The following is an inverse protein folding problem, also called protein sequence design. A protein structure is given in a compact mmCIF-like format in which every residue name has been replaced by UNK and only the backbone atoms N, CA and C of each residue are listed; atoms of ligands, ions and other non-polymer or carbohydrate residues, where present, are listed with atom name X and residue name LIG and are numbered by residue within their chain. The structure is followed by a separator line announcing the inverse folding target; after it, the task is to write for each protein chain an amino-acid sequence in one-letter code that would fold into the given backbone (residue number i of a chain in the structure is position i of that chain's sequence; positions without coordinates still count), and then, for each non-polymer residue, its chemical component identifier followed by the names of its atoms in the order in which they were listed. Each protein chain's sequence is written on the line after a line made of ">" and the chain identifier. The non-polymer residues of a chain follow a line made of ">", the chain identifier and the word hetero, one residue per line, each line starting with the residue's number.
data_IF_867421803555
#
_entry.id   IF_867421803555
#
_cell.length_a   1.000
_cell.length_b   1.000
_cell.length_c   1.000
_cell.angle_alpha   90.00
_cell.angle_beta   90.00
_cell.angle_gamma   90.00
#
_symmetry.space_group_name_H-M   'P 1'
#
loop_
_entity.id
_entity.type
_entity.pdbx_description
1 polymer ?
#
# COMPACT_ATOMS: atom_id res chain seq x y z
N UNK A 1 -32.91 2.76 -35.90
CA UNK A 1 -32.23 2.34 -36.02
C UNK A 1 -30.82 2.55 -35.14
N UNK A 2 -30.68 3.58 -34.73
CA UNK A 2 -30.02 4.30 -33.70
C UNK A 2 -29.52 3.85 -32.36
N UNK A 3 -30.82 3.45 -31.61
CA UNK A 3 -30.89 2.64 -30.26
C UNK A 3 -30.61 1.40 -30.49
N UNK A 4 -30.18 0.70 -31.39
CA UNK A 4 -29.51 -0.93 -31.70
C UNK A 4 -28.65 -0.86 -31.86
N UNK A 5 -27.96 0.11 -32.23
CA UNK A 5 -26.42 0.07 -32.18
C UNK A 5 -25.57 1.10 -30.69
N UNK A 6 -26.37 1.33 -30.12
CA UNK A 6 -26.41 2.13 -28.99
C UNK A 6 -26.31 0.81 -27.64
N UNK A 7 -27.23 0.05 -27.52
CA UNK A 7 -27.59 -1.29 -26.99
C UNK A 7 -25.86 -1.77 -27.47
N UNK A 8 -25.64 -2.23 -28.69
CA UNK A 8 -24.54 -2.96 -28.97
C UNK A 8 -23.35 -2.60 -28.89
N UNK A 9 -23.15 -0.94 -28.59
CA UNK A 9 -21.65 -0.55 -28.25
C UNK A 9 -22.14 -0.56 -26.49
N UNK A 10 -23.08 -0.78 -25.68
CA UNK A 10 -22.89 -0.80 -24.49
C UNK A 10 -22.48 -2.12 -24.22
N UNK A 11 -23.02 -3.12 -24.52
CA UNK A 11 -22.66 -4.84 -24.74
C UNK A 11 -20.98 -4.48 -24.65
N UNK A 12 -20.51 -3.75 -26.06
CA UNK A 12 -18.75 -3.81 -26.52
C UNK A 12 -18.10 -3.25 -25.18
N UNK A 13 -18.68 -2.64 -24.51
CA UNK A 13 -17.86 -1.88 -23.33
C UNK A 13 -17.88 -2.60 -21.91
N UNK A 14 -18.93 -3.75 -21.65
CA UNK A 14 -18.44 -4.52 -21.01
C UNK A 14 -17.58 -5.87 -20.80
N UNK A 15 -17.21 -5.84 -21.99
CA UNK A 15 -16.63 -7.07 -22.46
C UNK A 15 -14.77 -6.53 -22.17
N UNK A 16 -14.90 -5.61 -22.24
CA UNK A 16 -13.26 -4.89 -22.02
C UNK A 16 -12.93 -4.70 -20.52
N UNK A 17 -13.83 -5.36 -19.79
CA UNK A 17 -13.63 -4.70 -18.38
C UNK A 17 -13.07 -6.03 -17.33
N UNK A 18 -12.56 -7.18 -17.24
CA UNK A 18 -11.98 -8.40 -16.84
C UNK A 18 -10.96 -8.19 -16.76
N UNK A 19 -9.83 -6.94 -16.69
CA UNK A 19 -7.85 -7.31 -17.05
C UNK A 19 -7.50 -5.87 -15.90
N UNK A 20 -8.04 -5.91 -15.23
CA UNK A 20 -8.06 -4.34 -14.18
C UNK A 20 -6.78 -4.72 -13.03
N UNK A 21 -6.49 -5.95 -13.02
CA UNK A 21 -5.81 -6.09 -11.96
C UNK A 21 -4.29 -6.54 -12.21
N UNK A 22 -3.30 -5.40 -12.09
CA UNK A 22 -1.85 -5.66 -12.24
C UNK A 22 -1.42 -7.27 -12.27
N UNK A 23 -0.86 -7.86 -13.52
CA UNK A 23 -0.32 -8.96 -13.03
C UNK A 23 1.03 -8.82 -12.69
N UNK A 24 1.66 -9.20 -11.74
CA UNK A 24 2.71 -9.15 -11.43
C UNK A 24 3.78 -10.45 -12.17
N UNK A 25 4.76 -10.06 -12.43
CA UNK A 25 5.88 -10.73 -13.17
C UNK A 25 6.73 -11.91 -11.98
N UNK A 26 7.21 -12.68 -12.37
CA UNK A 26 8.11 -13.44 -11.66
C UNK A 26 8.77 -12.72 -10.71
N UNK A 27 9.29 -11.54 -11.21
CA UNK A 27 10.70 -11.03 -10.51
C UNK A 27 9.80 -9.55 -9.03
N UNK A 28 8.50 -10.29 -9.23
CA UNK A 28 8.26 -9.46 -8.10
C UNK A 28 8.09 -10.10 -6.94
N UNK A 29 8.51 -8.88 -6.05
CA UNK A 29 8.40 -9.17 -4.25
C UNK A 29 7.79 -8.45 -3.44
N UNK A 30 7.35 -8.96 -2.65
CA UNK A 30 6.29 -8.35 -1.38
C UNK A 30 7.11 -9.10 -0.66
N UNK A 31 7.34 -7.99 0.88
CA UNK A 31 8.16 -7.28 1.42
C UNK A 31 7.77 -6.62 2.46
N UNK A 32 7.73 -7.04 3.97
CA UNK A 32 7.72 -6.31 5.08
C UNK A 32 9.00 -5.43 5.40
N UNK A 33 8.54 -3.95 5.25
CA UNK A 33 9.31 -3.17 5.54
C UNK A 33 9.00 -2.36 7.10
N UNK A 34 9.46 -2.67 8.00
CA UNK A 34 9.91 -1.87 9.12
C UNK A 34 10.66 -0.67 9.38
N UNK A 35 10.12 0.42 10.10
CA UNK A 35 11.19 1.48 10.54
C UNK A 35 11.01 0.67 11.96
N UNK A 36 12.46 1.79 12.59
CA UNK A 36 12.90 1.78 13.82
C UNK A 36 12.00 2.59 14.65
N UNK A 37 12.12 2.80 16.44
CA UNK A 37 11.44 3.94 16.72
C UNK A 37 11.80 5.42 16.63
N UNK A 38 11.09 6.21 16.69
CA UNK A 38 11.16 7.45 16.56
C UNK A 38 10.81 8.59 17.84
N UNK A 39 10.89 9.73 17.65
CA UNK A 39 10.75 10.73 19.20
C UNK A 39 9.52 10.64 19.63
N UNK A 40 8.81 10.64 18.50
CA UNK A 40 6.88 10.80 19.02
C UNK A 40 6.71 9.74 19.57
N UNK A 41 5.68 10.22 20.28
CA UNK A 41 5.29 9.21 21.34
C UNK A 41 4.25 7.85 20.06
N UNK A 42 3.04 8.08 19.43
CA UNK A 42 3.02 7.36 18.52
C UNK A 42 4.11 6.61 17.28
N UNK A 43 5.60 7.32 17.39
CA UNK A 43 6.44 6.26 16.93
C UNK A 43 7.11 5.44 18.04
N UNK A 44 7.50 5.23 18.93
CA UNK A 44 7.85 5.10 20.31
C UNK A 44 8.11 3.38 19.87
N UNK A 45 7.29 2.52 19.30
CA UNK A 45 6.93 1.10 19.24
C UNK A 45 8.51 0.96 17.82
N UNK A 46 8.33 1.86 16.73
CA UNK A 46 8.25 1.73 15.33
C UNK A 46 6.98 1.66 14.61
N UNK A 47 7.39 1.17 13.16
CA UNK A 47 6.58 1.13 12.15
C UNK A 47 6.68 0.05 11.60
N UNK A 48 5.63 -0.93 10.71
CA UNK A 48 5.57 -2.14 9.78
C UNK A 48 4.54 -1.70 8.98
N UNK A 49 5.05 -1.57 7.55
CA UNK A 49 3.65 -1.22 6.40
C UNK A 49 4.44 -2.61 5.19
N UNK A 50 4.00 -2.89 3.90
CA UNK A 50 3.80 -3.68 3.07
C UNK A 50 4.40 -3.32 1.62
N UNK A 51 5.73 -3.61 1.11
CA UNK A 51 6.01 -3.03 -0.25
C UNK A 51 5.49 -4.50 -1.20
N UNK A 52 4.80 -4.06 -2.62
CA UNK A 52 5.55 -4.87 -3.17
C UNK A 52 5.66 -3.87 -4.51
N UNK A 53 6.70 -4.69 -5.01
CA UNK A 53 8.00 -4.32 -6.00
C UNK A 53 7.77 -5.28 -7.45
N UNK A 54 7.46 -4.64 -8.33
CA UNK A 54 8.12 -5.48 -9.62
C UNK A 54 8.27 -4.47 -10.46
N UNK A 55 10.29 -4.56 -10.63
CA UNK A 55 11.04 -4.16 -11.53
C UNK A 55 10.74 -4.85 -12.84
N UNK A 56 10.07 -5.53 -13.68
CA UNK A 56 9.69 -5.39 -15.27
C UNK A 56 8.41 -4.51 -15.29
N UNK A 57 7.47 -4.17 -14.54
CA UNK A 57 6.48 -3.28 -14.29
C UNK A 57 6.93 -1.64 -13.91
N UNK A 58 7.88 -1.48 -13.70
CA UNK A 58 8.24 -0.23 -13.05
C UNK A 58 7.53 -0.41 -11.87
N UNK A 59 7.04 -0.85 -11.36
CA UNK A 59 5.88 -0.60 -9.55
C UNK A 59 6.73 -0.87 -8.78
N UNK A 60 6.87 -0.35 -7.79
CA UNK A 60 6.81 0.28 -5.96
C UNK A 60 6.37 0.94 -5.84
N UNK A 61 5.20 0.14 -4.56
CA UNK A 61 4.62 0.96 -4.10
C UNK A 61 4.49 0.03 -2.77
N UNK A 62 4.27 0.80 -1.59
CA UNK A 62 4.02 0.89 0.11
C UNK A 62 2.91 0.99 0.39
N UNK A 63 2.49 -0.17 1.00
CA UNK A 63 0.63 -0.05 1.60
C UNK A 63 1.01 0.14 3.12
N UNK A 64 0.78 1.95 3.35
CA UNK A 64 1.00 2.00 4.67
C UNK A 64 -0.02 1.64 5.62
N UNK A 65 -0.20 0.50 6.44
CA UNK A 65 -1.79 0.43 7.47
C UNK A 65 -1.21 1.25 8.48
N UNK A 66 -2.36 1.64 8.96
CA UNK A 66 -2.41 2.61 10.58
C UNK A 66 -1.99 3.83 10.10
N UNK A 67 -1.94 4.71 9.50
CA UNK A 67 -1.99 6.18 8.74
C UNK A 67 -2.79 7.06 9.85
N UNK A 68 -2.44 7.53 10.51
CA UNK A 68 -3.44 8.96 11.57
C UNK A 68 -3.66 10.18 10.75
N UNK A 69 -4.72 10.60 11.29
CA UNK A 69 -5.46 11.84 11.08
C UNK A 69 -5.13 12.54 11.95
N UNK A 70 -4.58 13.45 11.90
CA UNK A 70 -3.98 14.32 13.19
C UNK A 70 -4.27 15.53 13.82
N UNK A 71 -5.67 15.84 13.04
CA UNK A 71 -6.80 16.74 13.09
C UNK A 71 -8.01 16.28 13.58
N UNK A 72 -7.89 14.61 13.79
CA UNK A 72 -8.98 13.99 15.32
C UNK A 72 -8.88 14.91 16.71
N UNK A 73 -9.98 15.34 16.77
CA UNK A 73 -10.22 15.70 18.33
C UNK A 73 -9.93 14.60 19.53
N UNK A 74 -9.06 15.06 20.20
CA UNK A 74 -8.49 14.14 21.14
C UNK A 74 -7.08 13.26 20.80
N UNK A 75 -6.72 13.74 19.91
CA UNK A 75 -5.40 12.67 19.44
C UNK A 75 -4.70 11.47 20.08
N UNK A 76 -4.00 12.17 21.21
CA UNK A 76 -3.14 11.40 22.29
C UNK A 76 -4.27 10.92 23.25
N UNK A 77 -5.04 11.49 23.54
CA UNK A 77 -6.17 10.71 24.51
C UNK A 77 -6.32 9.40 23.69
N UNK A 78 -7.35 9.60 22.70
CA UNK A 78 -7.40 8.58 21.80
C UNK A 78 -6.80 7.60 21.88
N UNK A 79 -5.70 7.98 20.96
CA UNK A 79 -4.53 6.87 20.94
C UNK A 79 -4.09 6.38 22.42
N UNK A 80 -3.76 6.92 23.21
CA UNK A 80 -3.43 6.19 25.09
C UNK A 80 -4.41 4.72 24.97
N UNK A 81 -5.89 5.54 24.38
CA UNK A 81 -7.33 4.20 24.37
C UNK A 81 -6.63 3.44 23.67
N UNK A 82 -6.49 3.39 22.43
CA UNK A 82 -6.65 2.90 21.45
C UNK A 82 -7.75 2.44 20.79
N UNK A 83 -8.41 4.37 20.75
CA UNK A 83 -9.60 4.00 19.85
C UNK A 83 -9.28 5.17 19.01
N UNK A 84 -8.40 4.89 18.44
CA UNK A 84 -7.92 5.53 16.92
C UNK A 84 -8.42 5.03 15.91
N UNK A 85 -8.82 5.52 14.95
CA UNK A 85 -9.63 5.56 13.16
C UNK A 85 -8.39 5.81 12.64
N UNK A 86 -8.08 4.65 12.03
CA UNK A 86 -6.80 4.89 11.22
C UNK A 86 -6.90 4.36 9.39
N UNK A 87 -6.05 4.50 8.94
CA UNK A 87 -6.72 4.89 7.27
C UNK A 87 -5.24 4.05 6.43
N UNK A 88 -6.11 3.40 5.51
CA UNK A 88 -4.74 2.53 4.39
C UNK A 88 -4.04 3.60 3.80
N UNK A 89 -2.98 4.04 3.78
CA UNK A 89 -1.97 4.85 2.57
C UNK A 89 -1.44 3.94 1.50
N UNK A 90 -1.33 4.08 -0.17
CA UNK A 90 -0.85 3.73 -1.43
C UNK A 90 0.35 4.39 -1.80
N UNK A 91 0.88 4.79 -1.71
CA UNK A 91 1.95 5.67 -2.38
C UNK A 91 3.28 4.71 -2.59
N UNK A 92 3.89 5.16 -3.50
CA UNK A 92 4.94 4.99 -4.36
C UNK A 92 6.69 5.17 -2.99
N UNK A 93 7.19 3.83 -3.22
CA UNK A 93 8.22 3.41 -1.82
C UNK A 93 8.89 4.56 -1.60
N UNK A 94 9.57 4.81 -2.68
CA UNK A 94 10.64 6.51 -2.28
C UNK A 94 10.13 7.58 -1.60
N UNK A 95 8.85 7.21 -1.41
CA UNK A 95 8.45 8.30 -0.29
C UNK A 95 8.64 8.11 1.12
N UNK A 96 8.12 7.23 1.09
CA UNK A 96 8.70 6.47 2.92
C UNK A 96 9.79 5.97 3.06
N UNK A 97 10.92 5.56 2.33
CA UNK A 97 12.46 5.48 2.30
C UNK A 97 12.87 7.19 2.35
N UNK A 98 12.24 8.48 1.99
CA UNK A 98 12.77 9.85 2.25
C UNK A 98 12.10 10.21 3.56
N UNK A 99 10.92 9.67 4.13
CA UNK A 99 10.42 10.71 5.26
C UNK A 99 11.57 9.49 6.39
N UNK A 100 11.48 8.06 6.64
CA UNK A 100 12.80 8.10 7.75
C UNK A 100 13.62 8.23 7.78
N UNK A 101 14.07 8.30 6.28
CA UNK A 101 15.59 9.04 6.05
C UNK A 101 15.81 10.22 6.96
N UNK A 102 14.56 10.70 6.73
CA UNK A 102 14.92 12.39 7.30
C UNK A 102 14.57 12.54 8.79
N UNK A 103 13.93 11.20 9.53
CA UNK A 103 13.61 11.34 10.61
C UNK A 103 15.02 10.57 11.44
N UNK A 104 15.75 10.43 10.72
CA UNK A 104 17.02 9.41 10.92
C UNK A 104 17.01 8.58 11.63
N UNK A 105 15.60 7.22 10.99
CA UNK A 105 15.15 6.17 11.49
C UNK A 105 15.65 5.16 11.00
N UNK A 106 15.87 3.49 11.20
CA UNK A 106 16.28 2.64 10.59
C UNK A 106 15.65 2.02 9.69
N UNK A 107 15.41 1.15 8.45
CA UNK A 107 14.48 0.49 7.97
C UNK A 107 14.79 -0.55 7.74
N UNK A 108 14.37 -1.86 7.61
CA UNK A 108 14.88 -2.82 7.51
C UNK A 108 13.54 -3.45 6.33
N UNK A 109 13.80 -4.18 5.36
CA UNK A 109 12.93 -4.82 4.90
C UNK A 109 13.23 -6.60 4.63
N UNK A 110 12.15 -7.30 4.59
CA UNK A 110 12.24 -8.53 5.43
C UNK A 110 11.50 -8.96 3.50
N UNK A 111 12.03 -9.77 2.82
CA UNK A 111 11.26 -10.13 1.62
C UNK A 111 10.55 -11.59 1.87
N UNK A 112 9.08 -11.63 1.74
CA UNK A 112 8.33 -13.01 1.93
C UNK A 112 8.79 -14.28 0.67
N UNK A 113 8.56 -15.45 1.60
CA UNK A 113 9.11 -16.23 0.72
C UNK A 113 7.68 -16.54 -0.16
N UNK A 114 7.43 -16.19 -0.87
CA UNK A 114 5.89 -16.37 -1.36
C UNK A 114 6.31 -17.22 -3.30
N UNK A 115 5.09 -17.99 -3.54
CA UNK A 115 5.24 -18.55 -4.74
C UNK A 115 4.51 -17.30 -5.42
N UNK A 116 4.62 -17.49 -6.84
CA UNK A 116 4.24 -16.65 -7.78
C UNK A 116 2.57 -16.42 -7.24
N UNK A 117 1.80 -17.37 -7.81
CA UNK A 117 0.73 -17.53 -7.12
C UNK A 117 0.08 -16.56 -6.17
N UNK A 118 0.67 -17.18 -5.11
CA UNK A 118 0.72 -16.33 -3.66
C UNK A 118 1.08 -14.96 -3.31
N UNK A 119 2.48 -14.44 -4.25
CA UNK A 119 2.29 -12.54 -4.45
C UNK A 119 0.98 -11.94 -5.07
N UNK A 120 0.61 -12.86 -6.18
CA UNK A 120 -0.42 -12.25 -7.26
C UNK A 120 -1.70 -12.44 -6.54
N UNK A 121 -2.36 -13.14 -5.39
CA UNK A 121 -3.18 -13.35 -4.64
C UNK A 121 -3.17 -12.35 -3.59
N UNK A 122 -1.85 -12.17 -3.00
CA UNK A 122 -1.69 -11.27 -2.10
C UNK A 122 -2.09 -9.47 -2.73
N UNK A 123 -1.61 -9.20 -3.62
CA UNK A 123 -1.30 -7.98 -4.69
C UNK A 123 -2.72 -7.94 -4.91
#
# INVERSE_FOLDING_TARGET
>A
MKKKYFFFLLLFSIYTGLGAQIKLSEYAEVSIVTAGPGNEFYEAFGHSAIRVQDPALNFDVIYNYGVFDFNQPNFYLNFAKGNMVYSLARYNFTYFLASYKNDKRWLKQQVLNLTQAEKQAYF
#
